data_IF_573711944169
#
_entry.id   IF_573711944169
#
_cell.length_a   1.000
_cell.length_b   1.000
_cell.length_c   1.000
_cell.angle_alpha   90.00
_cell.angle_beta   90.00
_cell.angle_gamma   90.00
#
_symmetry.space_group_name_H-M   'P 1'
#
loop_
_entity.id
_entity.type
_entity.pdbx_description
1 polymer ?
#
# COMPACT_ATOMS: atom_id res chain seq x y z
N UNK A 1 14.09 -3.85 8.00
CA UNK A 1 14.52 -3.95 6.70
C UNK A 1 13.36 -4.43 5.67
N UNK A 2 12.49 -5.25 6.06
CA UNK A 2 11.30 -5.97 5.07
C UNK A 2 10.44 -4.89 4.30
N UNK A 3 10.06 -3.95 5.16
CA UNK A 3 9.66 -2.65 4.87
C UNK A 3 10.33 -1.65 3.82
N UNK A 4 11.39 -1.50 4.42
CA UNK A 4 12.45 -0.14 3.37
C UNK A 4 13.04 -0.95 2.81
N UNK A 5 13.22 -2.14 2.60
CA UNK A 5 13.99 -2.71 1.11
C UNK A 5 12.83 -3.26 0.28
N UNK A 6 11.91 -3.95 0.67
CA UNK A 6 10.85 -4.55 0.16
C UNK A 6 9.55 -3.60 -0.48
N UNK A 7 8.49 -3.59 0.78
CA UNK A 7 7.12 -3.62 0.38
C UNK A 7 6.78 -2.03 -0.16
N UNK A 8 7.33 -0.82 0.47
CA UNK A 8 7.34 0.20 0.17
C UNK A 8 7.97 0.63 -0.85
N UNK A 9 9.35 0.29 -1.05
CA UNK A 9 10.05 0.76 -2.73
C UNK A 9 9.15 -0.08 -4.15
N UNK A 10 9.05 -1.36 -4.01
CA UNK A 10 7.68 -2.31 -4.81
C UNK A 10 6.91 -1.60 -5.20
N UNK A 11 6.03 -1.10 -3.88
CA UNK A 11 4.59 -0.63 -3.90
C UNK A 11 4.62 0.49 -4.70
N UNK A 12 5.34 1.72 -3.84
CA UNK A 12 6.01 2.73 -4.39
C UNK A 12 6.10 2.95 -6.10
N UNK A 13 7.13 2.03 -6.52
CA UNK A 13 7.09 1.89 -8.06
C UNK A 13 6.04 1.12 -9.08
N UNK A 14 5.23 0.54 -8.29
CA UNK A 14 3.72 0.32 -8.60
C UNK A 14 3.02 1.22 -8.80
N UNK A 15 2.70 2.32 -7.82
CA UNK A 15 1.68 3.29 -7.55
C UNK A 15 2.25 3.98 -8.62
N UNK A 16 3.51 4.75 -8.81
CA UNK A 16 3.89 5.26 -9.87
C UNK A 16 3.50 5.43 -11.08
N UNK A 17 4.30 4.15 -11.90
CA UNK A 17 3.86 3.57 -13.09
C UNK A 17 2.32 3.58 -13.64
N UNK A 18 1.50 3.05 -12.54
CA UNK A 18 0.06 3.04 -12.79
C UNK A 18 -0.25 4.76 -12.54
N UNK A 19 0.03 5.34 -11.77
CA UNK A 19 -1.06 6.61 -11.33
C UNK A 19 -0.16 8.04 -11.65
N UNK A 20 0.83 7.74 -12.53
CA UNK A 20 1.52 9.38 -12.58
C UNK A 20 2.09 8.64 -14.05
N UNK A 21 3.33 7.88 -14.20
CA UNK A 21 3.49 7.99 -15.75
C UNK A 21 2.48 7.33 -16.85
N UNK A 22 1.35 6.26 -16.70
CA UNK A 22 0.99 5.81 -17.71
C UNK A 22 -0.70 6.85 -17.83
N UNK A 23 -0.76 7.63 -16.84
CA UNK A 23 -1.79 9.24 -17.26
C UNK A 23 -0.85 10.06 -18.12
N UNK A 24 0.48 10.00 -18.14
CA UNK A 24 1.12 11.15 -18.96
C UNK A 24 1.78 10.45 -19.98
N UNK A 25 1.19 9.61 -20.48
CA UNK A 25 1.72 8.73 -21.82
C UNK A 25 2.85 7.93 -21.44
N UNK A 26 3.64 7.96 -20.64
CA UNK A 26 4.55 6.64 -20.79
C UNK A 26 4.24 5.66 -19.87
N UNK A 27 3.65 5.10 -20.93
CA UNK A 27 3.27 3.24 -20.59
C UNK A 27 4.49 2.25 -20.73
N UNK A 28 4.67 1.53 -19.55
CA UNK A 28 5.28 0.52 -19.39
C UNK A 28 5.27 -0.48 -18.54
N UNK A 29 4.53 -1.20 -19.60
CA UNK A 29 3.72 -2.40 -19.23
C UNK A 29 4.60 -3.53 -18.40
N UNK A 30 5.85 -3.81 -18.99
CA UNK A 30 6.74 -4.37 -18.42
C UNK A 30 6.91 -4.34 -16.65
N UNK A 31 7.54 -2.61 -17.22
CA UNK A 31 7.53 -2.08 -15.70
C UNK A 31 6.26 -2.35 -14.36
N UNK A 32 5.15 -2.05 -15.30
CA UNK A 32 4.07 -1.86 -14.38
C UNK A 32 3.68 -3.79 -13.68
N UNK A 33 3.81 -4.85 -14.77
CA UNK A 33 3.82 -5.63 -14.28
C UNK A 33 4.61 -6.01 -13.30
N UNK A 34 6.00 -6.18 -13.48
CA UNK A 34 6.66 -6.38 -12.71
C UNK A 34 6.84 -5.72 -11.27
N UNK A 35 6.28 -4.64 -11.08
CA UNK A 35 6.21 -3.94 -9.44
C UNK A 35 5.08 -4.79 -9.04
N UNK A 36 3.87 -4.91 -10.03
CA UNK A 36 2.55 -5.29 -9.01
C UNK A 36 2.65 -7.01 -8.80
N UNK A 37 3.58 -7.71 -9.15
CA UNK A 37 3.84 -8.56 -8.92
C UNK A 37 4.52 -9.14 -8.43
N UNK A 38 5.71 -8.44 -8.01
CA UNK A 38 6.74 -8.32 -6.62
C UNK A 38 5.73 -7.78 -5.73
N UNK A 39 4.78 -6.63 -5.57
CA UNK A 39 4.19 -6.40 -4.31
C UNK A 39 3.09 -7.48 -4.09
N UNK A 40 2.66 -7.82 -5.06
CA UNK A 40 1.76 -8.83 -4.33
C UNK A 40 2.50 -10.20 -3.56
N UNK A 41 3.94 -10.57 -4.47
CA UNK A 41 4.72 -11.61 -3.37
C UNK A 41 4.95 -11.26 -2.33
N UNK A 42 5.20 -9.49 -2.11
CA UNK A 42 5.81 -9.43 -0.72
C UNK A 42 4.49 -9.60 -0.11
N UNK A 43 3.45 -8.89 -0.07
CA UNK A 43 2.00 -9.30 0.68
C UNK A 43 1.82 -10.44 1.26
N UNK A 44 2.29 -11.66 0.61
CA UNK A 44 2.03 -13.11 0.32
C UNK A 44 3.23 -13.66 1.29
N UNK A 45 3.97 -12.75 1.73
CA UNK A 45 5.61 -13.26 2.87
C UNK A 45 5.02 -12.74 3.54
N UNK A 46 4.35 -11.34 3.93
CA UNK A 46 3.48 -10.68 5.06
C UNK A 46 2.56 -12.16 5.46
N UNK A 47 1.65 -12.04 4.47
CA UNK A 47 0.40 -12.79 4.99
C UNK A 47 0.60 -14.26 5.30
N UNK A 48 2.33 -14.95 5.15
CA UNK A 48 2.81 -16.46 5.85
C UNK A 48 3.07 -15.80 7.26
N UNK A 49 3.87 -14.67 7.14
CA UNK A 49 4.64 -14.09 8.68
C UNK A 49 3.33 -14.25 9.59
N UNK A 50 2.49 -13.35 9.43
CA UNK A 50 1.21 -13.27 10.08
C UNK A 50 0.52 -14.52 10.75
N UNK A 51 0.60 -15.52 9.84
CA UNK A 51 0.18 -16.85 10.39
C UNK A 51 0.61 -17.76 11.64
N UNK A 52 -0.37 -17.15 12.66
CA UNK A 52 -0.01 -17.74 14.08
C UNK A 52 0.45 -16.28 14.62
N UNK A 53 0.22 -15.26 14.22
CA UNK A 53 0.86 -14.82 15.03
C UNK A 53 -0.41 -12.94 14.85
N UNK A 54 -0.93 -12.53 16.07
CA UNK A 54 -1.46 -10.97 16.12
C UNK A 54 -0.97 -9.82 15.19
N UNK A 55 0.42 -10.38 15.47
CA UNK A 55 1.36 -8.48 15.10
C UNK A 55 2.51 -9.12 14.07
N UNK A 56 3.73 -8.35 13.23
CA UNK A 56 4.41 -8.92 12.66
C UNK A 56 5.72 -9.21 13.78
N UNK A 57 5.94 -9.15 14.43
CA UNK A 57 6.65 -9.89 15.85
C UNK A 57 6.25 -10.39 16.96
N UNK A 58 5.90 -11.19 16.77
CA UNK A 58 4.90 -12.43 17.43
C UNK A 58 3.28 -11.48 18.17
N UNK A 59 3.14 -11.35 19.49
CA UNK A 59 1.73 -11.02 19.72
C UNK A 59 1.75 -9.44 20.41
N UNK A 60 2.72 -8.64 20.47
CA UNK A 60 2.83 -7.25 20.64
C UNK A 60 3.08 -6.81 19.24
N UNK A 61 2.07 -5.44 19.19
CA UNK A 61 1.97 -4.42 18.64
C UNK A 61 3.59 -3.65 18.54
N UNK A 62 4.29 -3.01 17.12
CA UNK A 62 5.71 -3.20 17.07
C UNK A 62 5.74 -1.81 16.04
N UNK A 63 6.85 -1.23 16.05
CA UNK A 63 7.03 -0.54 14.97
C UNK A 63 7.65 -1.20 13.49
N UNK A 64 7.23 -2.27 13.58
CA UNK A 64 7.70 -3.57 12.41
C UNK A 64 5.75 -3.10 11.93
N UNK A 65 5.02 -2.63 12.42
CA UNK A 65 3.51 -3.05 12.15
C UNK A 65 3.70 -1.54 11.80
N UNK A 66 3.78 -0.58 12.72
CA UNK A 66 3.57 0.61 12.38
C UNK A 66 4.42 1.56 10.90
N UNK A 67 5.55 0.96 10.72
CA UNK A 67 6.39 1.08 9.22
C UNK A 67 5.58 0.20 7.85
N UNK A 68 5.19 -0.99 7.97
CA UNK A 68 4.44 -1.85 7.23
C UNK A 68 2.87 -1.39 6.85
N UNK A 69 2.16 -1.10 7.87
CA UNK A 69 0.83 -1.31 7.41
C UNK A 69 -0.05 0.10 6.61
N UNK A 70 0.70 0.90 6.72
CA UNK A 70 0.08 2.42 5.69
C UNK A 70 0.50 1.71 4.24
N UNK A 71 1.96 1.49 4.09
CA UNK A 71 2.04 0.50 2.57
C UNK A 71 1.51 -0.60 2.40
N UNK A 72 1.23 -1.84 2.92
CA UNK A 72 0.79 -2.39 2.78
C UNK A 72 -1.07 -2.32 2.56
N UNK A 73 -1.46 -1.58 3.16
CA UNK A 73 -3.11 -0.85 3.74
C UNK A 73 -3.43 -0.20 1.98
N UNK A 74 -2.30 0.75 1.32
CA UNK A 74 -2.45 0.95 -0.15
C UNK A 74 -2.03 0.21 -0.81
N UNK A 75 -2.29 -1.07 -0.86
CA UNK A 75 -2.07 -2.23 -1.95
C UNK A 75 -3.09 -1.76 -3.36
N UNK A 76 -4.33 -0.98 -2.86
CA UNK A 76 -5.49 -0.73 -4.06
C UNK A 76 -4.69 -0.03 -5.10
N UNK A 77 -3.82 1.12 -4.35
CA UNK A 77 -3.59 2.32 -5.14
C UNK A 77 -2.44 1.47 -6.33
N UNK A 78 -1.54 0.61 -5.95
CA UNK A 78 -0.52 -0.44 -6.27
C UNK A 78 -0.95 -1.33 -7.25
N UNK A 79 -2.45 -1.58 -7.62
CA UNK A 79 -3.99 -1.95 -8.31
C UNK A 79 -3.11 -3.67 -7.56
N UNK A 80 -2.81 -3.84 -6.69
CA UNK A 80 -2.34 -5.58 -6.22
C UNK A 80 -3.72 -6.02 -5.60
N UNK A 81 -4.37 -7.10 -5.27
CA UNK A 81 -5.11 -7.89 -5.07
C UNK A 81 -4.96 -7.82 -3.63
N UNK A 82 -5.61 -8.42 -2.60
CA UNK A 82 -5.37 -8.95 -1.58
C UNK A 82 -6.10 -10.48 -1.21
N UNK A 83 -7.24 -10.60 -2.16
CA UNK A 83 -7.98 -11.47 -2.03
C UNK A 83 -6.86 -13.19 -1.46
N UNK A 84 -7.69 -14.10 -1.10
CA UNK A 84 -6.78 -15.13 -0.37
C UNK A 84 -5.93 -14.91 0.49
N UNK A 85 -5.52 -13.60 1.19
CA UNK A 85 -4.38 -13.49 1.74
C UNK A 85 -5.57 -13.28 3.41
N UNK A 86 -5.92 -14.22 4.24
CA UNK A 86 -6.59 -14.22 5.08
C UNK A 86 -5.97 -13.42 6.21
N UNK A 87 -4.86 -14.09 6.34
CA UNK A 87 -4.20 -13.49 8.22
C UNK A 87 -3.62 -11.84 7.70
N UNK A 88 -3.12 -11.62 6.52
CA UNK A 88 -3.38 -10.25 6.13
C UNK A 88 -4.53 -8.98 6.38
N UNK A 89 -5.93 -9.54 5.79
CA UNK A 89 -6.57 -8.89 6.02
C UNK A 89 -6.97 -9.18 7.53
N UNK A 90 -6.94 -10.37 8.17
CA UNK A 90 -6.88 -10.13 9.73
C UNK A 90 -6.46 -9.04 10.21
N UNK A 91 -5.04 -8.91 9.90
CA UNK A 91 -3.66 -8.03 10.53
C UNK A 91 -4.87 -6.48 10.01
N UNK A 92 -5.26 -6.52 9.12
CA UNK A 92 -5.58 -4.74 8.56
C UNK A 92 -6.36 -4.66 9.76
N UNK A 93 -7.67 -5.32 9.53
CA UNK A 93 -8.99 -5.35 10.57
C UNK A 93 -8.56 -5.07 12.27
N UNK A 94 -7.34 -5.50 12.66
CA UNK A 94 -6.94 -5.53 13.79
C UNK A 94 -6.53 -4.28 14.55
N UNK A 95 -5.35 -3.57 12.98
CA UNK A 95 -5.00 -2.49 12.91
C UNK A 95 -5.82 -1.30 12.86
N UNK A 96 -6.86 -1.55 11.53
CA UNK A 96 -7.89 -0.66 11.54
C UNK A 96 -8.11 -0.44 12.81
N UNK A 97 -8.78 -1.17 13.74
CA UNK A 97 -9.31 -1.37 14.93
C UNK A 97 -9.03 -0.72 16.09
N UNK A 98 -7.80 0.08 15.93
CA UNK A 98 -7.05 0.69 16.66
C UNK A 98 -7.46 2.05 17.52
N UNK A 99 -7.87 2.81 17.81
CA UNK A 99 -7.95 4.21 17.73
C UNK A 99 -7.15 5.28 17.54
N UNK A 100 -5.86 4.83 17.79
CA UNK A 100 -4.43 5.75 17.66
C UNK A 100 -4.69 5.61 16.35
N UNK A 101 -4.49 4.17 15.31
CA UNK A 101 -4.86 3.95 13.90
C UNK A 101 -5.44 4.98 13.21
N UNK A 102 -6.97 5.23 13.76
CA UNK A 102 -7.82 6.31 13.18
C UNK A 102 -7.72 7.25 13.31
N UNK A 103 -6.73 7.86 14.40
CA UNK A 103 -6.82 9.10 14.97
C UNK A 103 -5.55 9.67 13.55
N UNK A 104 -4.45 8.69 13.70
CA UNK A 104 -3.01 8.93 12.86
C UNK A 104 -3.87 9.18 11.27
N UNK A 105 -4.41 8.14 10.82
CA UNK A 105 -5.23 8.32 9.25
C UNK A 105 -6.01 9.93 9.37
N UNK A 106 -6.12 10.32 9.91
CA UNK A 106 -6.81 11.47 9.99
C UNK A 106 -5.79 13.35 9.93
N UNK A 107 -4.55 12.50 10.06
CA UNK A 107 -3.38 13.40 9.95
C UNK A 107 -2.51 13.26 8.92
N UNK A 108 -2.23 14.49 8.31
CA UNK A 108 -3.16 15.84 7.67
C UNK A 108 -4.48 15.53 7.65
N UNK A 109 -5.56 16.16 7.49
CA UNK A 109 -6.79 16.29 7.31
C UNK A 109 -6.81 15.89 6.05
N UNK A 110 -7.47 14.66 6.01
CA UNK A 110 -7.35 13.66 4.60
C UNK A 110 -7.98 14.42 3.29
N UNK A 111 -7.07 14.57 2.43
CA UNK A 111 -7.49 14.72 1.25
C UNK A 111 -8.57 13.94 0.68
N UNK A 112 -9.79 14.52 -0.19
CA UNK A 112 -10.81 13.24 -0.55
C UNK A 112 -9.82 12.62 -1.35
N UNK A 113 -8.89 12.73 -2.49
CA UNK A 113 -7.94 12.11 -3.05
C UNK A 113 -7.44 11.15 -2.81
N UNK A 114 -6.65 11.08 -1.67
CA UNK A 114 -5.59 10.54 -1.68
C UNK A 114 -5.51 9.03 -0.74
N UNK A 115 -6.89 8.39 -0.43
CA UNK A 115 -6.99 7.13 -0.07
C UNK A 115 -8.63 6.67 0.14
N UNK A 116 -9.36 7.59 -0.49
CA UNK A 116 -10.81 7.69 -0.94
C UNK A 116 -11.07 6.37 -1.75
N UNK A 117 -12.25 5.55 -2.40
CA UNK A 117 -12.58 5.14 -3.05
C UNK A 117 -13.30 6.15 -4.10
N UNK A 118 -12.71 7.27 -4.23
CA UNK A 118 -13.37 8.91 -5.25
C UNK A 118 -12.10 8.50 -6.44
N UNK A 119 -12.47 9.45 -7.47
CA UNK A 119 -11.99 8.99 -8.75
C UNK A 119 -10.54 9.10 -8.52
N UNK A 120 -9.81 7.88 -8.60
CA UNK A 120 -8.43 7.85 -8.33
C UNK A 120 -7.73 8.38 -9.63
N UNK A 121 -8.19 8.28 -10.72
CA UNK A 121 -8.25 8.60 -12.43
C UNK A 121 -7.75 10.21 -12.27
N UNK A 122 -8.84 10.73 -11.80
CA UNK A 122 -8.85 12.10 -11.40
C UNK A 122 -7.69 13.06 -10.97
N UNK A 123 -7.31 12.30 -9.48
CA UNK A 123 -6.28 12.39 -8.75
C UNK A 123 -4.93 12.30 -9.07
N UNK A 124 -4.68 11.44 -10.05
CA UNK A 124 -3.48 10.50 -10.33
C UNK A 124 -3.34 12.14 -11.48
N UNK A 125 -4.08 12.29 -12.46
CA UNK A 125 -4.03 13.05 -13.53
C UNK A 125 -3.55 14.53 -12.73
N UNK A 126 -4.25 14.95 -11.73
CA UNK A 126 -3.67 15.82 -10.90
C UNK A 126 -2.38 16.03 -10.33
N UNK A 127 -1.86 14.96 -9.64
CA UNK A 127 -0.68 14.85 -8.91
C UNK A 127 0.39 14.57 -10.31
N UNK A 128 0.32 13.93 -11.84
CA UNK A 128 1.16 13.85 -12.32
C UNK A 128 1.16 15.37 -12.95
N UNK A 129 0.19 16.65 -13.06
CA UNK A 129 0.37 17.90 -13.42
C UNK A 129 1.79 18.47 -12.21
N UNK A 130 1.87 17.76 -11.37
CA UNK A 130 2.60 18.67 -10.27
C UNK A 130 3.75 18.38 -10.44
N UNK A 131 4.32 16.90 -11.29
CA UNK A 131 6.07 16.58 -11.02
C UNK A 131 6.27 16.77 -12.89
N UNK A 132 5.61 18.05 -13.70
CA UNK A 132 5.85 18.51 -15.25
C UNK A 132 6.35 19.72 -14.74
N UNK A 133 6.76 20.32 -13.25
CA UNK A 133 7.67 21.45 -13.30
C UNK A 133 8.83 21.12 -12.61
#
# INVERSE_FOLDING_TARGET
>A
MFQMGGVGPMMGQAMYFQRIAKPNGDEEPYSIRRYVEESRRLLEVLNTRLAGRQFMVGDEYSIADMATYPWARSYFWATVSVDELDHLNAWFDRLDARPKTQEALQLPEPRPSAFGEGDIDEAAKKNAANFKN
#
